data_IF_280388076149
#
_entry.id   IF_280388076149
#
_cell.length_a   1.000
_cell.length_b   1.000
_cell.length_c   1.000
_cell.angle_alpha   90.00
_cell.angle_beta   90.00
_cell.angle_gamma   90.00
#
_symmetry.space_group_name_H-M   'P 1'
#
loop_
_entity.id
_entity.type
_entity.pdbx_description
1 polymer ?
#
# COMPACT_ATOMS: atom_id res chain seq x y z
N UNK A 1 3.50 -12.45 19.02
CA UNK A 1 2.78 -11.32 18.11
C UNK A 1 4.10 -10.41 17.18
N UNK A 2 4.08 -11.01 16.29
CA UNK A 2 5.25 -10.14 14.74
C UNK A 2 3.92 -9.27 14.25
N UNK A 3 4.27 -8.15 14.39
CA UNK A 3 3.20 -6.95 13.58
C UNK A 3 4.61 -6.52 12.51
N UNK A 4 4.17 -6.50 11.46
CA UNK A 4 5.36 -6.18 9.99
C UNK A 4 4.71 -4.77 9.96
N UNK A 5 5.60 -3.47 9.75
CA UNK A 5 5.00 -2.31 9.27
C UNK A 5 5.51 -2.44 8.07
N UNK A 6 4.45 -1.96 6.85
CA UNK A 6 4.56 -1.78 5.64
C UNK A 6 5.04 -0.59 5.08
N UNK A 7 6.59 -0.92 4.73
CA UNK A 7 7.87 0.44 4.77
C UNK A 7 7.26 0.71 3.17
N UNK A 8 6.83 0.04 2.22
CA UNK A 8 7.09 0.57 0.75
C UNK A 8 6.00 0.18 -0.02
N UNK A 9 4.15 0.72 0.45
CA UNK A 9 3.76 1.08 -0.30
C UNK A 9 3.41 2.09 -1.10
N UNK A 10 4.50 3.13 -1.04
CA UNK A 10 3.91 4.62 -1.60
C UNK A 10 4.51 4.95 -3.38
N UNK A 11 4.90 3.68 -3.84
CA UNK A 11 5.04 3.96 -5.35
C UNK A 11 4.07 2.45 -6.11
N UNK A 12 3.46 2.76 -6.29
CA UNK A 12 2.64 1.57 -7.15
C UNK A 12 1.53 2.74 -8.02
N UNK A 13 2.45 3.20 -8.51
CA UNK A 13 1.38 4.14 -9.19
C UNK A 13 1.62 4.14 -10.89
N UNK A 14 2.41 2.80 -11.26
CA UNK A 14 2.82 2.44 -12.56
C UNK A 14 3.46 0.94 -12.69
N UNK A 15 3.66 0.32 -11.40
CA UNK A 15 3.40 -0.65 -11.67
C UNK A 15 2.75 -2.31 -11.92
N UNK A 16 1.62 -2.08 -12.32
CA UNK A 16 1.10 -3.40 -12.67
C UNK A 16 1.66 -4.35 -13.85
N UNK A 17 1.99 -3.16 -14.88
CA UNK A 17 2.72 -3.77 -16.11
C UNK A 17 4.44 -4.38 -16.32
N UNK A 18 4.84 -4.15 -14.93
CA UNK A 18 6.10 -4.69 -14.53
C UNK A 18 6.28 -5.85 -13.50
N UNK A 19 5.00 -6.04 -12.79
CA UNK A 19 4.87 -7.27 -11.59
C UNK A 19 4.30 -8.36 -13.07
N UNK A 20 3.98 -8.34 -14.41
CA UNK A 20 3.68 -8.99 -15.30
C UNK A 20 4.86 -10.26 -16.03
N UNK A 21 6.27 -9.10 -15.56
CA UNK A 21 7.01 -9.93 -16.34
C UNK A 21 8.13 -10.34 -15.31
N UNK A 22 8.21 -10.36 -14.04
CA UNK A 22 9.44 -10.58 -12.97
C UNK A 22 9.06 -11.99 -12.45
N UNK A 23 7.37 -13.10 -13.08
CA UNK A 23 7.28 -14.68 -12.95
C UNK A 23 7.27 -15.04 -14.47
N UNK A 24 7.46 -14.46 -15.30
CA UNK A 24 7.88 -14.96 -16.59
C UNK A 24 9.53 -15.58 -16.80
N UNK A 25 10.19 -15.00 -16.15
CA UNK A 25 11.44 -15.65 -16.27
C UNK A 25 12.11 -17.03 -15.13
N UNK A 26 10.81 -17.40 -13.88
CA UNK A 26 11.17 -18.29 -13.36
C UNK A 26 10.75 -19.51 -14.10
N UNK A 27 9.63 -19.61 -15.18
CA UNK A 27 9.33 -20.83 -15.45
C UNK A 27 10.19 -21.09 -16.95
N UNK A 28 11.06 -21.27 -17.60
CA UNK A 28 11.45 -21.92 -18.72
C UNK A 28 12.36 -20.72 -19.47
N UNK A 29 13.72 -21.03 -19.79
CA UNK A 29 14.00 -20.79 -21.30
C UNK A 29 13.72 -20.80 -22.60
N UNK A 30 12.76 -20.16 -22.72
CA UNK A 30 12.25 -19.64 -24.13
C UNK A 30 12.21 -18.18 -24.27
N UNK A 31 12.54 -17.92 -25.49
CA UNK A 31 12.18 -16.54 -26.25
C UNK A 31 10.66 -15.75 -25.88
N UNK A 32 10.78 -15.19 -25.24
CA UNK A 32 9.33 -14.83 -25.16
C UNK A 32 8.94 -13.22 -26.53
N UNK A 33 8.21 -14.04 -27.15
CA UNK A 33 7.73 -13.17 -28.80
C UNK A 33 6.93 -12.31 -28.41
N UNK A 34 7.75 -11.10 -28.78
CA UNK A 34 7.44 -9.60 -28.61
C UNK A 34 6.04 -8.68 -29.75
N UNK A 35 5.59 -9.56 -29.24
CA UNK A 35 3.88 -8.94 -30.19
C UNK A 35 3.53 -7.81 -29.86
N UNK A 36 3.67 -7.49 -28.74
CA UNK A 36 2.81 -5.85 -28.67
C UNK A 36 3.61 -4.96 -27.19
N UNK A 37 5.11 -5.12 -27.24
CA UNK A 37 5.33 -4.23 -26.02
C UNK A 37 5.79 -2.66 -26.85
N UNK A 38 5.31 -1.48 -26.65
CA UNK A 38 5.91 -0.35 -27.03
C UNK A 38 7.24 -0.23 -26.50
N UNK A 39 7.50 0.69 -27.52
CA UNK A 39 9.13 1.07 -27.31
C UNK A 39 9.68 1.36 -25.87
N UNK A 40 8.68 2.73 -25.25
CA UNK A 40 8.55 3.18 -23.87
C UNK A 40 8.61 1.94 -22.75
N UNK A 41 7.91 0.84 -22.68
CA UNK A 41 7.75 -0.25 -21.87
C UNK A 41 9.48 -1.31 -21.82
N UNK A 42 9.78 -1.09 -23.49
CA UNK A 42 10.72 -1.80 -23.62
C UNK A 42 11.87 -0.88 -22.76
N UNK A 43 11.74 0.18 -23.19
CA UNK A 43 13.05 1.19 -22.78
C UNK A 43 13.29 1.19 -21.15
N UNK A 44 11.87 0.91 -20.56
CA UNK A 44 11.98 1.06 -18.79
C UNK A 44 12.22 -0.80 -18.47
N UNK A 45 12.13 -1.74 -19.73
CA UNK A 45 11.86 -2.82 -19.02
C UNK A 45 13.88 -3.32 -19.04
N UNK A 46 14.71 -2.61 -19.71
CA UNK A 46 15.85 -2.78 -20.20
C UNK A 46 16.84 -2.06 -19.00
N UNK A 47 15.92 -0.80 -18.35
CA UNK A 47 16.25 0.07 -17.62
C UNK A 47 16.43 -1.10 -15.96
N UNK A 48 15.34 -2.32 -15.93
CA UNK A 48 15.62 -2.90 -14.76
C UNK A 48 16.67 -3.71 -15.04
N UNK A 49 17.55 -3.77 -15.71
CA UNK A 49 18.82 -4.43 -16.12
C UNK A 49 18.44 -5.98 -16.66
N UNK A 50 17.37 -5.73 -17.60
CA UNK A 50 16.84 -7.00 -18.41
C UNK A 50 17.66 -7.22 -19.64
N UNK A 51 18.06 -8.44 -20.34
CA UNK A 51 18.81 -8.36 -22.28
C UNK A 51 17.25 -8.34 -22.86
N UNK A 52 17.66 -7.66 -23.71
CA UNK A 52 16.64 -8.26 -24.57
C UNK A 52 17.12 -8.23 -25.84
N UNK A 53 16.73 -8.85 -27.07
CA UNK A 53 17.36 -9.42 -28.37
C UNK A 53 16.77 -7.82 -29.18
N UNK A 54 17.48 -7.21 -29.97
CA UNK A 54 17.09 -6.45 -30.89
C UNK A 54 17.49 -6.81 -32.54
N UNK A 55 17.54 -8.09 -32.70
CA UNK A 55 17.67 -8.69 -33.89
C UNK A 55 16.22 -8.81 -34.47
N UNK A 56 16.17 -8.37 -35.51
CA UNK A 56 14.80 -7.61 -36.87
C UNK A 56 14.45 -6.64 -36.32
N UNK A 57 14.59 -5.81 -35.48
CA UNK A 57 14.17 -4.45 -35.45
C UNK A 57 14.51 -3.17 -36.70
N UNK A 58 13.79 -2.69 -36.97
CA UNK A 58 14.69 -1.30 -38.24
C UNK A 58 15.53 -0.36 -37.33
N UNK A 59 15.85 0.03 -38.22
CA UNK A 59 17.33 1.27 -38.02
C UNK A 59 16.30 2.27 -37.27
N UNK A 60 14.87 2.86 -37.61
CA UNK A 60 14.09 3.55 -37.29
C UNK A 60 13.70 3.36 -35.89
N UNK A 61 13.06 1.94 -35.86
CA UNK A 61 13.03 1.26 -34.12
C UNK A 61 14.30 1.48 -33.11
N UNK A 62 15.88 1.46 -33.89
CA UNK A 62 16.76 1.37 -32.96
C UNK A 62 17.19 2.71 -32.40
N UNK A 63 16.91 3.88 -33.34
CA UNK A 63 16.70 4.90 -32.81
C UNK A 63 15.90 5.50 -31.71
N UNK A 64 14.51 5.33 -32.27
CA UNK A 64 13.41 5.13 -31.15
C UNK A 64 13.62 4.98 -30.07
N UNK A 65 14.37 3.20 -29.73
CA UNK A 65 14.07 2.90 -28.64
C UNK A 65 15.88 4.04 -27.78
N UNK A 66 16.59 4.09 -28.51
CA UNK A 66 17.76 5.08 -27.87
C UNK A 66 17.21 6.21 -27.39
N UNK A 67 16.49 6.77 -27.73
CA UNK A 67 15.76 8.29 -27.61
C UNK A 67 15.10 7.86 -26.13
N UNK A 68 13.86 7.29 -26.75
CA UNK A 68 13.15 6.51 -25.32
C UNK A 68 13.79 6.35 -24.10
N UNK A 69 15.21 5.76 -24.18
CA UNK A 69 16.34 4.87 -23.41
C UNK A 69 17.06 6.38 -22.43
N UNK A 70 17.28 6.52 -23.08
CA UNK A 70 17.80 8.18 -22.65
C UNK A 70 16.91 9.13 -22.09
N UNK A 71 15.77 9.00 -22.65
CA UNK A 71 14.13 9.96 -21.75
C UNK A 71 14.11 9.22 -20.20
N UNK A 72 13.92 7.92 -20.56
CA UNK A 72 13.96 6.68 -18.95
C UNK A 72 14.74 6.95 -18.53
N UNK A 73 16.46 7.37 -19.00
CA UNK A 73 17.31 7.12 -17.64
C UNK A 73 17.16 8.77 -17.18
N UNK A 74 16.80 9.80 -18.01
CA UNK A 74 16.63 11.54 -17.44
C UNK A 74 15.73 11.50 -15.89
N UNK A 75 14.24 10.61 -16.95
CA UNK A 75 13.12 10.53 -15.93
C UNK A 75 13.43 9.44 -14.19
N UNK A 76 14.22 8.69 -14.37
CA UNK A 76 14.58 7.60 -13.65
C UNK A 76 15.87 8.45 -12.42
N UNK A 77 16.51 9.56 -13.16
CA UNK A 77 17.37 10.41 -12.34
C UNK A 77 16.76 11.37 -11.59
N UNK A 78 15.91 11.74 -12.11
CA UNK A 78 15.07 13.42 -11.49
C UNK A 78 14.43 12.75 -11.02
N UNK A 79 13.50 11.76 -10.89
CA UNK A 79 12.68 10.70 -9.64
C UNK A 79 13.73 10.31 -8.62
N UNK A 80 14.94 9.75 -8.55
CA UNK A 80 15.80 9.61 -7.54
C UNK A 80 16.38 10.43 -6.79
N UNK A 81 16.80 11.59 -7.73
CA UNK A 81 17.20 12.79 -7.47
C UNK A 81 16.06 13.83 -6.35
N UNK A 82 14.84 14.29 -6.89
CA UNK A 82 13.30 14.18 -6.10
C UNK A 82 13.82 13.81 -4.77
N UNK A 83 13.84 12.03 -4.96
CA UNK A 83 13.85 11.30 -3.55
C UNK A 83 14.94 11.71 -2.33
N UNK A 84 16.27 11.60 -3.37
CA UNK A 84 17.15 11.72 -2.17
C UNK A 84 17.19 13.81 -1.08
N UNK A 85 16.76 14.32 -2.36
CA UNK A 85 16.30 15.97 -1.62
C UNK A 85 14.90 15.85 -0.72
N UNK A 86 13.90 15.23 -0.72
CA UNK A 86 12.82 14.94 0.23
C UNK A 86 13.29 14.22 1.64
N UNK A 87 14.53 13.17 0.88
CA UNK A 87 14.81 12.30 2.43
C UNK A 87 15.98 13.45 2.90
N UNK A 88 17.26 14.59 2.59
CA UNK A 88 17.43 15.51 2.90
C UNK A 88 17.02 16.38 4.05
N UNK A 89 15.80 16.70 3.27
CA UNK A 89 14.58 17.66 3.91
C UNK A 89 14.41 16.68 5.52
N UNK A 90 13.82 15.61 5.07
CA UNK A 90 13.20 14.48 6.21
C UNK A 90 14.11 14.48 7.49
N UNK A 91 15.41 14.75 7.50
CA UNK A 91 16.74 14.15 8.20
C UNK A 91 17.17 15.51 8.88
N UNK A 92 17.07 16.74 7.89
CA UNK A 92 17.38 18.06 8.66
C UNK A 92 15.72 18.30 9.83
N UNK A 93 14.80 18.14 9.32
CA UNK A 93 13.49 18.24 10.09
C UNK A 93 14.01 18.08 11.09
N UNK A 94 14.18 16.16 11.38
CA UNK A 94 14.91 15.16 12.23
C UNK A 94 15.27 15.97 13.29
N UNK A 95 16.49 16.39 12.96
CA UNK A 95 17.70 16.82 13.66
C UNK A 95 17.38 18.62 13.89
N UNK A 96 16.53 19.07 13.74
CA UNK A 96 16.32 19.95 14.20
C UNK A 96 14.99 19.48 15.18
N UNK A 97 14.26 18.63 14.65
CA UNK A 97 13.34 18.19 16.39
C UNK A 97 14.19 17.58 17.44
N UNK A 98 14.91 17.00 17.17
CA UNK A 98 15.62 16.72 18.41
C UNK A 98 16.80 17.94 19.17
N UNK A 99 16.98 18.44 18.12
CA UNK A 99 17.67 20.06 18.99
C UNK A 99 16.51 21.30 19.71
N UNK A 100 15.60 21.20 18.89
CA UNK A 100 14.21 21.88 19.98
C UNK A 100 13.18 21.14 20.85
N UNK A 101 13.10 20.25 20.78
CA UNK A 101 12.31 18.75 21.40
C UNK A 101 12.67 18.54 22.74
N UNK A 102 13.16 18.99 24.55
CA UNK A 102 13.96 18.03 25.11
C UNK A 102 13.48 16.44 25.41
N UNK A 103 11.74 16.22 25.01
CA UNK A 103 11.39 15.24 24.88
C UNK A 103 11.95 13.91 23.80
N UNK A 104 12.31 14.34 23.14
CA UNK A 104 12.89 13.91 21.88
C UNK A 104 14.42 13.63 22.49
N UNK A 105 14.97 15.19 22.37
CA UNK A 105 16.75 14.57 23.12
C UNK A 105 16.80 14.05 24.14
N UNK A 106 15.51 13.73 24.95
CA UNK A 106 15.64 12.66 25.86
C UNK A 106 15.89 10.67 25.75
N UNK A 107 15.21 10.69 24.21
CA UNK A 107 15.26 9.61 23.87
C UNK A 107 16.33 8.69 23.12
N UNK A 108 16.49 7.98 23.05
CA UNK A 108 17.65 7.36 22.17
C UNK A 108 17.46 7.35 20.73
N UNK A 109 18.22 7.54 19.95
CA UNK A 109 17.66 7.72 18.50
C UNK A 109 17.07 7.01 17.69
N UNK A 110 17.29 5.65 17.55
CA UNK A 110 16.05 4.79 16.60
C UNK A 110 14.61 5.40 17.03
N UNK A 111 14.20 5.04 18.57
CA UNK A 111 13.20 5.54 18.99
C UNK A 111 12.42 6.75 18.80
N UNK A 112 13.48 8.13 19.43
CA UNK A 112 13.06 9.41 18.82
C UNK A 112 12.45 9.45 16.81
N UNK A 113 13.32 8.70 16.35
CA UNK A 113 12.95 8.73 14.86
C UNK A 113 11.99 8.07 15.00
N UNK A 114 11.50 6.27 15.42
CA UNK A 114 10.47 5.75 15.36
C UNK A 114 8.92 6.89 15.46
N UNK A 115 9.32 7.74 17.10
CA UNK A 115 8.09 8.78 17.23
C UNK A 115 7.84 9.56 15.83
N UNK A 116 8.73 10.20 15.69
CA UNK A 116 8.92 11.32 14.40
C UNK A 116 8.58 10.57 13.32
N UNK A 117 8.36 9.17 12.53
CA UNK A 117 7.97 8.72 11.71
C UNK A 117 6.58 8.17 11.47
N UNK A 118 6.00 8.11 12.95
CA UNK A 118 4.35 7.75 13.50
C UNK A 118 3.95 9.14 13.46
N UNK A 119 4.90 10.72 12.95
CA UNK A 119 4.26 11.87 13.17
C UNK A 119 3.75 12.37 14.62
N UNK A 120 4.63 11.94 15.21
CA UNK A 120 4.52 12.77 16.39
C UNK A 120 6.41 13.56 16.49
N UNK A 121 5.88 14.68 15.96
CA UNK A 121 6.51 15.67 15.23
C UNK A 121 7.64 17.01 16.79
N UNK A 122 6.21 16.97 17.63
CA UNK A 122 6.13 18.14 18.56
C UNK A 122 6.40 17.29 20.12
N UNK A 123 6.33 18.07 20.81
CA UNK A 123 6.12 18.01 22.69
C UNK A 123 4.10 17.58 22.06
N UNK A 124 3.72 18.70 21.73
CA UNK A 124 2.02 18.78 21.75
C UNK A 124 1.30 17.55 21.15
N UNK A 125 2.19 17.17 19.90
CA UNK A 125 1.96 15.49 19.40
C UNK A 125 1.93 14.64 20.53
N UNK A 126 2.79 14.12 21.33
CA UNK A 126 2.96 13.20 21.83
C UNK A 126 1.92 13.20 23.22
N UNK A 127 1.78 14.91 23.82
CA UNK A 127 1.03 15.20 24.74
C UNK A 127 -0.52 14.66 24.24
N UNK A 128 -1.55 14.35 22.68
CA UNK A 128 -2.10 13.94 22.87
C UNK A 128 -2.55 12.43 22.62
N UNK A 129 -1.32 12.20 23.03
CA UNK A 129 -1.16 10.50 23.40
C UNK A 129 -1.76 10.11 24.68
N UNK A 130 -2.27 8.70 24.62
CA UNK A 130 -2.16 8.29 26.18
C UNK A 130 -0.32 6.78 26.17
N UNK A 131 -0.44 6.55 27.44
CA UNK A 131 1.35 5.96 27.40
C UNK A 131 0.09 4.61 26.36
N UNK A 132 -0.15 4.42 26.53
CA UNK A 132 -0.86 2.88 26.14
C UNK A 132 -0.71 2.85 24.23
N UNK A 133 -1.04 4.23 23.71
CA UNK A 133 -1.33 4.56 22.56
C UNK A 133 0.24 4.42 22.19
N UNK A 134 1.23 4.87 22.83
CA UNK A 134 3.30 4.94 22.63
C UNK A 134 3.14 3.38 22.38
N UNK A 135 2.86 2.76 23.67
CA UNK A 135 3.73 1.51 24.02
C UNK A 135 2.87 0.35 22.95
N UNK A 136 2.03 0.78 21.98
CA UNK A 136 1.50 -0.25 21.06
C UNK A 136 2.09 -0.05 19.96
N UNK A 137 3.34 0.95 19.49
CA UNK A 137 4.36 1.47 18.95
C UNK A 137 5.53 -0.09 18.89
N UNK A 138 5.76 -0.67 18.10
CA UNK A 138 6.79 -1.82 18.00
C UNK A 138 7.95 -0.80 18.00
N UNK A 139 8.27 -1.41 18.98
CA UNK A 139 10.01 -0.54 19.55
C UNK A 139 9.56 0.65 20.86
N UNK A 140 8.72 1.19 21.27
CA UNK A 140 8.52 1.72 22.07
C UNK A 140 7.84 0.79 23.56
N UNK A 141 8.97 0.49 24.39
CA UNK A 141 9.28 -0.26 25.88
C UNK A 141 8.96 1.36 27.32
N UNK A 142 8.62 -0.02 27.94
CA UNK A 142 8.31 1.13 29.26
C UNK A 142 9.58 2.23 30.19
N UNK A 143 10.86 1.44 28.65
CA UNK A 143 11.81 2.37 29.48
C UNK A 143 11.83 3.84 28.30
N UNK A 144 11.28 3.96 27.34
CA UNK A 144 11.52 4.86 26.33
C UNK A 144 9.89 6.18 26.99
N UNK A 145 8.98 5.21 27.49
CA UNK A 145 8.35 6.45 28.07
C UNK A 145 8.21 6.74 29.29
N UNK A 146 9.09 5.86 30.44
CA UNK A 146 10.06 6.83 31.33
C UNK A 146 11.04 7.91 31.05
N UNK A 147 11.53 7.74 30.25
CA UNK A 147 12.50 8.75 29.98
C UNK A 147 11.95 9.84 29.31
N UNK A 148 10.64 10.13 28.55
CA UNK A 148 9.50 10.78 28.46
C UNK A 148 8.53 11.89 29.48
N UNK A 149 8.51 10.68 30.58
CA UNK A 149 7.93 11.16 31.91
C UNK A 149 8.89 12.45 32.59
N UNK A 150 10.52 11.68 32.86
CA UNK A 150 11.22 12.42 33.23
C UNK A 150 11.64 13.78 32.30
N UNK A 151 11.60 13.93 30.99
CA UNK A 151 11.61 15.00 30.46
C UNK A 151 10.12 16.04 30.27
N UNK A 152 9.52 15.55 31.48
CA UNK A 152 8.47 16.46 31.47
C UNK A 152 7.59 15.99 30.79
N UNK A 153 6.99 15.01 29.89
CA UNK A 153 6.09 14.65 29.29
C UNK A 153 5.15 14.26 29.70
N UNK A 154 3.77 15.06 29.91
CA UNK A 154 1.97 14.94 30.89
C UNK A 154 1.51 13.85 29.77
N UNK A 155 1.32 12.86 29.62
CA UNK A 155 0.78 11.89 28.38
C UNK A 155 -0.90 12.16 29.06
N UNK A 156 -1.75 12.04 28.12
CA UNK A 156 -3.39 12.63 27.52
C UNK A 156 -3.82 11.41 28.53
N UNK A 157 -4.83 11.39 29.67
CA UNK A 157 -5.69 10.35 30.31
C UNK A 157 -6.53 9.43 29.50
N UNK A 158 -6.95 10.13 27.84
CA UNK A 158 -7.58 9.83 27.13
C UNK A 158 -6.65 10.07 26.12
N UNK A 159 -7.26 9.36 24.56
CA UNK A 159 -6.37 9.30 23.32
C UNK A 159 -7.05 10.83 22.61
N UNK A 160 -6.16 11.52 22.37
CA UNK A 160 -6.84 12.69 21.52
C UNK A 160 -6.09 12.50 20.11
N UNK A 161 -5.65 11.35 20.05
CA UNK A 161 -4.75 11.06 18.58
C UNK A 161 -6.21 11.16 17.16
N UNK A 162 -5.93 11.53 16.08
CA UNK A 162 -6.92 11.04 15.29
C UNK A 162 -6.79 9.89 14.81
N UNK A 163 -8.68 9.47 15.08
CA UNK A 163 -8.83 8.52 14.10
C UNK A 163 -9.18 7.61 13.08
N UNK A 164 -7.18 8.34 12.18
CA UNK A 164 -7.19 8.58 10.76
C UNK A 164 -7.11 7.27 9.87
N UNK A 165 -7.55 6.34 10.35
CA UNK A 165 -7.92 4.76 9.56
C UNK A 165 -8.50 3.77 10.19
N UNK A 166 -9.38 3.01 9.10
CA UNK A 166 -10.13 2.00 10.01
C UNK A 166 -9.55 0.37 9.81
N UNK A 167 -9.63 -0.36 10.98
CA UNK A 167 -9.35 -1.45 10.88
C UNK A 167 -10.27 -2.41 10.44
N UNK A 168 -9.75 -3.05 9.34
CA UNK A 168 -11.10 -3.99 8.81
C UNK A 168 -10.43 -5.60 8.64
N UNK A 169 -11.58 -6.45 8.95
CA UNK A 169 -11.39 -8.21 8.92
C UNK A 169 -11.58 -8.49 7.24
N UNK A 170 -10.76 -8.89 6.80
CA UNK A 170 -10.65 -9.17 5.34
C UNK A 170 -11.31 -10.81 5.41
N UNK A 171 -11.93 -11.29 5.24
CA UNK A 171 -12.30 -12.71 5.31
C UNK A 171 -12.63 -13.44 3.57
N UNK A 172 -11.32 -14.72 3.33
CA UNK A 172 -12.20 -15.07 2.22
C UNK A 172 -12.56 -16.33 3.01
N UNK A 173 -13.56 -16.97 2.01
CA UNK A 173 -13.65 -18.56 2.32
C UNK A 173 -14.04 -19.45 1.53
N UNK A 174 -13.56 -20.59 0.83
CA UNK A 174 -13.32 -22.03 0.03
C UNK A 174 -12.59 -23.00 0.45
N UNK A 175 -13.25 -24.38 -0.04
CA UNK A 175 -12.08 -25.22 -0.21
C UNK A 175 -12.36 -25.68 1.42
N UNK A 176 -13.90 -25.42 1.82
CA UNK A 176 -13.66 -25.77 3.39
C UNK A 176 -12.85 -25.01 4.24
N UNK A 177 -12.63 -24.22 3.96
CA UNK A 177 -11.18 -23.53 5.29
C UNK A 177 -11.94 -21.48 4.87
N UNK A 178 -11.47 -20.99 5.84
CA UNK A 178 -11.39 -19.54 6.22
C UNK A 178 -10.35 -19.33 6.26
N UNK A 179 -9.80 -17.98 5.46
CA UNK A 179 -8.85 -17.38 5.48
C UNK A 179 -8.97 -15.98 6.38
N UNK A 180 -7.90 -14.97 6.92
CA UNK A 180 -8.72 -13.91 7.21
C UNK A 180 -7.35 -12.90 7.57
N UNK A 181 -7.66 -11.86 6.90
CA UNK A 181 -6.48 -10.74 7.12
C UNK A 181 -6.98 -9.36 8.12
N UNK A 182 -6.63 -9.11 9.09
CA UNK A 182 -6.72 -7.86 9.68
C UNK A 182 -6.00 -6.71 9.40
N UNK A 183 -6.46 -5.76 8.66
CA UNK A 183 -5.70 -4.57 8.19
C UNK A 183 -6.22 -3.34 8.66
N UNK A 184 -5.09 -2.29 9.33
CA UNK A 184 -5.42 -1.19 9.40
C UNK A 184 -5.25 -0.42 8.16
N UNK A 185 -6.23 0.56 7.12
CA UNK A 185 -6.22 1.24 6.42
C UNK A 185 -6.13 2.54 6.29
N UNK A 186 -5.83 3.77 5.76
CA UNK A 186 -6.14 5.02 5.68
C UNK A 186 -7.45 5.10 5.22
N UNK A 187 -8.56 6.34 5.98
CA UNK A 187 -9.40 6.67 5.38
C UNK A 187 -9.58 7.26 4.43
N UNK A 188 -8.67 7.80 4.10
CA UNK A 188 -8.11 8.31 3.14
C UNK A 188 -8.03 8.12 1.82
N UNK A 189 -7.23 6.75 1.99
CA UNK A 189 -7.54 5.70 0.91
C UNK A 189 -8.49 5.80 -0.36
N UNK A 190 -8.20 5.36 -1.67
CA UNK A 190 -9.44 4.87 -2.26
C UNK A 190 -10.01 3.47 -2.27
N UNK A 191 -10.98 3.04 -2.26
CA UNK A 191 -11.52 1.74 -2.57
C UNK A 191 -10.46 0.29 -3.78
N UNK A 192 -10.08 1.31 -4.77
CA UNK A 192 -8.98 0.42 -5.63
C UNK A 192 -7.70 -0.06 -4.37
N UNK A 193 -7.14 1.35 -4.09
CA UNK A 193 -6.18 1.20 -3.23
C UNK A 193 -6.40 0.00 -2.21
N UNK A 194 -7.41 0.09 -1.71
CA UNK A 194 -8.09 -1.33 -0.76
C UNK A 194 -8.01 -2.70 -1.27
N UNK A 195 -8.48 -2.68 -2.93
CA UNK A 195 -8.31 -4.11 -3.31
C UNK A 195 -6.66 -4.31 -3.69
N UNK A 196 -5.97 -3.28 -4.11
CA UNK A 196 -4.15 -3.91 -3.97
C UNK A 196 -3.70 -4.60 -2.60
N UNK A 197 -4.55 -3.76 -1.53
CA UNK A 197 -4.00 -4.34 -0.21
C UNK A 197 -4.58 -5.47 0.26
N UNK A 198 -5.86 -5.85 0.26
CA UNK A 198 -6.34 -7.08 -0.07
C UNK A 198 -6.05 -7.87 -0.63
N UNK A 199 -5.62 -8.11 -1.72
CA UNK A 199 -4.98 -8.64 -3.07
C UNK A 199 -3.56 -9.33 -2.43
N UNK A 200 -2.73 -7.96 -2.11
CA UNK A 200 -1.47 -8.45 -1.42
C UNK A 200 -0.95 -9.31 -0.16
N UNK A 201 -2.21 -8.83 0.64
CA UNK A 201 -2.51 -9.40 1.82
C UNK A 201 -2.61 -11.18 1.66
N UNK A 202 -3.37 -11.40 0.59
CA UNK A 202 -3.80 -12.65 -0.01
C UNK A 202 -2.55 -13.38 -1.13
N UNK A 203 -1.58 -12.73 -1.23
CA UNK A 203 -0.64 -12.89 -1.97
C UNK A 203 -1.19 -13.32 -3.54
N UNK A 204 -1.99 -12.60 -3.86
CA UNK A 204 -2.78 -12.86 -5.30
C UNK A 204 -2.05 -11.18 -6.18
N UNK A 205 -1.94 -11.79 -7.30
CA UNK A 205 -1.65 -10.78 -8.59
C UNK A 205 -3.15 -9.58 -8.55
N UNK A 206 -2.98 -8.28 -8.74
CA UNK A 206 -4.08 -7.57 -9.43
C UNK A 206 -3.84 -7.50 -10.86
N UNK A 207 -4.04 -8.27 -11.40
CA UNK A 207 -4.15 -8.80 -13.01
C UNK A 207 -5.40 -8.95 -13.41
N UNK A 208 -6.48 -9.04 -12.93
CA UNK A 208 -8.02 -8.75 -13.55
C UNK A 208 -9.21 -7.57 -12.78
N UNK A 209 -10.21 -7.85 -13.15
CA UNK A 209 -10.98 -6.33 -12.90
C UNK A 209 -11.46 -6.99 -11.46
N UNK A 210 -11.81 -5.98 -10.55
CA UNK A 210 -12.54 -6.32 -9.41
C UNK A 210 -13.74 -4.96 -9.30
N UNK A 211 -14.54 -5.60 -8.35
CA UNK A 211 -15.57 -4.55 -8.03
C UNK A 211 -16.00 -4.64 -5.98
N UNK A 212 -16.53 -3.07 -5.33
CA UNK A 212 -16.54 -3.53 -4.42
C UNK A 212 -18.38 -3.41 -4.06
N UNK A 213 -19.13 -4.15 -3.43
CA UNK A 213 -20.61 -4.34 -2.69
C UNK A 213 -20.76 -3.52 -1.57
N UNK A 214 -21.60 -2.63 -1.73
CA UNK A 214 -21.52 -2.21 -0.07
C UNK A 214 -23.05 -2.97 0.58
N UNK A 215 -23.26 -3.39 0.09
CA UNK A 215 -24.55 -4.30 0.69
C UNK A 215 -23.74 -5.91 1.08
N UNK A 216 -23.13 -6.08 0.94
CA UNK A 216 -22.36 -7.31 0.77
C UNK A 216 -23.01 -8.72 -0.57
N UNK A 217 -23.97 -7.93 -1.24
CA UNK A 217 -24.38 -9.16 -1.91
C UNK A 217 -23.80 -8.61 -3.43
N UNK A 218 -23.11 -10.08 -4.15
CA UNK A 218 -22.15 -9.70 -5.38
C UNK A 218 -23.16 -9.62 -6.08
N UNK A 219 -23.43 -8.93 -6.89
CA UNK A 219 -23.77 -8.02 -8.47
C UNK A 219 -25.21 -7.23 -8.30
N UNK A 220 -25.25 -6.89 -7.09
CA UNK A 220 -26.14 -5.93 -6.56
C UNK A 220 -25.90 -4.41 -6.72
N UNK A 221 -26.86 -3.48 -7.13
CA UNK A 221 -26.73 -2.24 -7.95
C UNK A 221 -25.85 -1.48 -7.00
N UNK A 222 -25.46 -1.72 -5.41
CA UNK A 222 -24.87 -0.92 -4.77
C UNK A 222 -23.83 -1.15 -4.52
N UNK A 223 -22.80 -0.83 -5.51
CA UNK A 223 -21.97 -1.22 -6.23
C UNK A 223 -20.64 -0.01 -6.80
N UNK A 224 -19.49 -0.47 -6.48
CA UNK A 224 -18.25 0.46 -7.03
C UNK A 224 -17.48 -0.70 -7.91
N UNK A 225 -17.24 -0.30 -9.54
CA UNK A 225 -16.04 -0.66 -10.30
C UNK A 225 -15.04 -0.28 -10.89
N UNK A 226 -13.67 -0.99 -10.93
CA UNK A 226 -12.70 -0.56 -11.35
C UNK A 226 -12.85 0.32 -12.89
N UNK A 227 -12.25 1.10 -12.27
CA UNK A 227 -12.02 2.21 -13.83
C UNK A 227 -11.70 1.15 -15.22
N UNK A 228 -11.43 0.42 -15.14
CA UNK A 228 -11.09 -0.26 -16.60
C UNK A 228 -12.82 -0.76 -17.49
N UNK A 229 -13.65 -1.07 -16.17
CA UNK A 229 -14.89 -1.21 -16.62
C UNK A 229 -15.67 0.01 -16.77
N UNK A 230 -15.25 1.25 -16.67
CA UNK A 230 -15.66 2.72 -17.30
C UNK A 230 -15.48 2.93 -18.89
N UNK A 231 -15.03 2.51 -19.71
CA UNK A 231 -14.90 1.64 -20.97
C UNK A 231 -16.07 2.27 -21.66
N UNK A 232 -15.84 3.04 -23.38
CA UNK A 232 -16.81 3.49 -23.59
C UNK A 232 -17.62 2.48 -24.43
N UNK A 233 -19.15 2.97 -23.83
CA UNK A 233 -20.53 1.67 -23.87
C UNK A 233 -21.26 1.53 -22.64
N UNK A 234 -20.41 1.37 -21.75
CA UNK A 234 -20.81 1.03 -19.91
C UNK A 234 -21.65 2.65 -19.27
N UNK A 235 -22.29 2.66 -19.34
CA UNK A 235 -23.49 4.10 -18.72
C UNK A 235 -23.72 3.52 -17.39
N UNK A 236 -23.61 4.15 -16.64
CA UNK A 236 -24.62 4.01 -15.15
C UNK A 236 -23.98 3.60 -14.16
N UNK A 237 -22.55 3.32 -14.14
CA UNK A 237 -21.43 2.71 -12.90
C UNK A 237 -21.70 3.64 -12.06
N UNK A 238 -22.05 4.50 -12.05
CA UNK A 238 -21.41 5.50 -10.79
C UNK A 238 -20.00 6.10 -11.38
N UNK A 239 -19.31 6.30 -9.92
CA UNK A 239 -18.16 6.87 -9.96
C UNK A 239 -16.60 5.39 -10.01
N UNK A 240 -15.48 5.40 -10.34
CA UNK A 240 -14.64 4.22 -10.14
C UNK A 240 -14.26 4.26 -8.89
N UNK A 241 -13.63 2.95 -8.81
CA UNK A 241 -13.13 2.62 -7.28
C UNK A 241 -11.94 3.52 -7.25
N UNK A 242 -11.28 4.06 -8.08
CA UNK A 242 -10.38 4.75 -7.80
C UNK A 242 -10.77 6.26 -6.66
N UNK A 243 -11.47 6.76 -7.33
CA UNK A 243 -12.19 8.20 -7.16
C UNK A 243 -12.95 8.17 -5.56
N UNK A 244 -13.40 6.91 -5.24
CA UNK A 244 -14.05 6.88 -3.88
C UNK A 244 -13.30 6.24 -2.93
N UNK A 245 -13.27 7.30 -2.17
CA UNK A 245 -12.23 7.15 -0.39
C UNK A 245 -13.13 6.16 0.44
N UNK A 246 -12.37 5.99 1.37
CA UNK A 246 -13.01 5.44 2.50
C UNK A 246 -13.45 5.91 3.48
N UNK A 247 -13.31 7.18 3.44
CA UNK A 247 -14.04 8.38 4.46
C UNK A 247 -15.33 8.22 4.78
N UNK A 248 -16.13 7.63 3.48
CA UNK A 248 -17.61 7.52 4.14
C UNK A 248 -18.00 6.10 4.42
N UNK A 249 -17.03 5.13 5.27
CA UNK A 249 -17.45 3.54 5.74
C UNK A 249 -17.77 4.28 7.07
N UNK A 250 -18.55 3.47 7.93
CA UNK A 250 -18.89 3.40 9.05
C UNK A 250 -18.52 2.04 10.05
N UNK A 251 -18.38 2.54 11.31
CA UNK A 251 -18.36 1.39 11.99
C UNK A 251 -19.26 0.02 12.01
N UNK A 252 -18.64 -1.13 11.54
CA UNK A 252 -19.90 -2.12 11.73
C UNK A 252 -20.01 -2.12 10.47
N UNK A 253 -20.14 -1.65 9.23
CA UNK A 253 -19.99 -1.82 7.99
C UNK A 253 -19.70 -2.86 7.68
N UNK A 254 -20.20 -4.08 6.82
CA UNK A 254 -19.67 -5.28 5.88
C UNK A 254 -20.52 -5.29 4.72
N UNK A 255 -19.43 -5.41 3.70
CA UNK A 255 -18.70 -5.06 2.41
C UNK A 255 -18.12 -6.40 1.48
N UNK A 256 -18.47 -6.45 0.23
CA UNK A 256 -17.31 -7.57 -0.56
C UNK A 256 -16.83 -6.85 -1.35
N UNK A 257 -15.44 -7.68 -1.85
CA UNK A 257 -15.15 -7.35 -2.73
C UNK A 257 -15.01 -8.28 -3.81
N UNK A 258 -15.16 -8.58 -4.58
CA UNK A 258 -15.42 -9.57 -6.02
C UNK A 258 -13.93 -9.19 -6.66
N UNK A 259 -13.21 -9.81 -6.72
CA UNK A 259 -12.33 -9.98 -7.56
C UNK A 259 -12.00 -10.76 -9.15
N UNK A 260 -12.17 -10.63 -9.95
CA UNK A 260 -11.88 -11.27 -11.33
C UNK A 260 -13.40 -11.98 -11.03
N UNK A 261 -14.04 -11.41 -12.23
CA UNK A 261 -15.29 -11.72 -12.84
C UNK A 261 -15.38 -13.30 -13.36
N UNK A 262 -14.69 -13.75 -13.72
CA UNK A 262 -14.59 -15.12 -14.32
C UNK A 262 -14.46 -16.05 -12.80
N UNK A 263 -13.89 -16.38 -12.30
CA UNK A 263 -13.22 -17.04 -10.98
C UNK A 263 -14.27 -16.40 -9.48
N UNK A 264 -14.76 -15.47 -9.76
CA UNK A 264 -14.83 -14.75 -8.66
C UNK A 264 -14.72 -14.80 -6.77
N UNK A 265 -13.79 -14.89 -6.79
CA UNK A 265 -13.01 -14.43 -5.90
C UNK A 265 -13.97 -13.80 -5.23
N UNK A 266 -14.35 -13.79 -3.87
CA UNK A 266 -14.92 -13.08 -2.92
C UNK A 266 -14.31 -12.50 -1.31
N UNK A 267 -14.34 -11.46 -1.24
CA UNK A 267 -13.37 -11.26 -0.05
C UNK A 267 -14.78 -10.83 1.06
N UNK A 268 -15.51 -10.81 2.00
CA UNK A 268 -15.72 -10.08 2.72
C UNK A 268 -15.35 -9.29 3.32
N UNK A 269 -15.68 -7.79 3.71
CA UNK A 269 -14.78 -7.14 4.27
C UNK A 269 -15.62 -6.42 5.34
N UNK A 270 -15.11 -6.63 6.91
CA UNK A 270 -16.09 -5.85 7.71
C UNK A 270 -14.95 -4.60 8.90
N UNK A 271 -15.77 -3.77 8.58
CA UNK A 271 -14.70 -2.16 9.58
C UNK A 271 -15.41 -2.73 11.07
N UNK A 272 -14.35 -2.96 11.22
CA UNK A 272 -14.57 -3.18 13.18
C UNK A 272 -14.01 -2.52 14.28
N UNK A 273 -13.15 -1.36 13.73
CA UNK A 273 -12.51 -0.28 14.55
C UNK A 273 -12.00 0.91 13.70
N UNK A 274 -11.56 1.56 14.65
CA UNK A 274 -10.88 2.92 14.13
C UNK A 274 -9.98 2.72 14.91
N UNK A 275 -8.83 3.25 14.60
CA UNK A 275 -6.99 4.00 15.08
C UNK A 275 -6.33 4.88 14.34
N UNK A 276 -5.43 5.14 15.23
CA UNK A 276 -4.58 6.19 14.73
C UNK A 276 -3.26 5.60 14.25
N UNK A 277 -3.05 5.48 13.18
CA UNK A 277 -1.49 5.19 12.19
C UNK A 277 -0.66 5.20 11.92
N UNK A 278 -0.83 7.13 12.25
CA UNK A 278 0.51 7.65 11.91
C UNK A 278 -0.05 9.20 11.49
N UNK A 279 0.97 10.12 11.07
CA UNK A 279 0.59 10.83 10.40
C UNK A 279 1.91 11.16 9.36
N UNK A 280 1.83 11.00 7.94
CA UNK A 280 0.26 10.06 7.33
C UNK A 280 0.22 8.93 8.08
N UNK A 281 -1.00 8.65 7.59
CA UNK A 281 -1.53 7.05 7.64
C UNK A 281 -1.08 6.37 7.50
N UNK A 282 -0.55 4.98 8.01
CA UNK A 282 0.32 3.62 7.05
C UNK A 282 -0.94 2.48 7.34
N UNK A 283 -0.54 1.88 6.05
CA UNK A 283 -1.41 0.97 5.92
C UNK A 283 -0.71 -0.42 6.98
N UNK A 284 -1.01 -0.82 7.63
CA UNK A 284 -0.21 -2.06 8.47
C UNK A 284 -1.21 -3.74 8.52
N UNK A 285 -0.56 -4.52 8.46
CA UNK A 285 -1.28 -5.98 8.49
C UNK A 285 -0.74 -5.92 9.92
N UNK A 286 -1.82 -6.29 10.69
CA UNK A 286 -2.39 -6.15 12.31
C UNK A 286 -2.10 -7.35 12.86
N UNK A 287 -3.14 -8.72 12.07
CA UNK A 287 -3.01 -9.97 12.16
C UNK A 287 -3.40 -10.34 11.22
N UNK A 288 -2.90 -11.40 10.27
CA UNK A 288 -3.96 -13.32 10.13
C UNK A 288 -3.61 -14.44 10.46
N UNK A 289 -4.41 -15.13 9.80
CA UNK A 289 -5.23 -16.65 10.07
C UNK A 289 -5.26 -16.97 8.51
N UNK A 290 -4.54 -18.12 8.36
CA UNK A 290 -4.74 -19.23 7.45
C UNK A 290 -3.87 -18.91 6.44
N UNK A 291 -3.52 -19.65 5.59
CA UNK A 291 -2.21 -19.61 4.41
C UNK A 291 -3.00 -19.01 3.29
N UNK A 292 -2.68 -18.35 2.84
CA UNK A 292 -3.15 -18.00 1.65
C UNK A 292 -4.09 -19.53 0.95
N UNK A 293 -5.00 -19.00 -0.25
CA UNK A 293 -4.97 -20.05 -1.53
C UNK A 293 -4.30 -19.81 -2.31
N UNK A 294 -3.98 -20.54 -2.89
CA UNK A 294 -3.30 -20.72 -4.57
C UNK A 294 -4.33 -19.81 -5.57
N UNK A 295 -4.18 -18.99 -6.13
CA UNK A 295 -5.27 -17.58 -6.97
C UNK A 295 -5.22 -18.36 -8.32
N UNK A 296 -4.70 -19.21 -8.87
CA UNK A 296 -5.01 -19.68 -9.75
C UNK A 296 -3.94 -21.27 -10.32
N UNK A 297 -4.24 -22.23 -9.56
CA UNK A 297 -3.94 -23.59 -9.55
C UNK A 297 -3.85 -24.13 -11.21
N UNK A 298 -2.25 -24.69 -11.71
CA UNK A 298 -2.10 -24.97 -12.97
C UNK A 298 -3.16 -26.39 -13.13
N UNK A 299 -3.90 -26.06 -14.30
CA UNK A 299 -4.71 -26.94 -14.85
C UNK A 299 -3.86 -28.22 -15.39
N UNK A 300 -3.67 -29.61 -14.69
CA UNK A 300 -3.20 -30.39 -15.04
C UNK A 300 -3.92 -31.26 -16.35
#
# INVERSE_FOLDING_TARGET
MRRYSIRNMMTLSSTSCLTRMRRREQGRGGSTSMAHINVEELAEYMLGGNDVSLDGMSIEELQELKAALGEAKAKKKAEMDLQAAQKAEDERLFAQTLATSPAFAALATPQARLLYDYGFRTLEDIRKATRTDLLNLQGIGQGTITRLKNAGVEFAKRSQLPKNSWEIYVMWKGQGRTVTRFISVPKSASLAQLADIILWGYDFENDHAHAFFMDGQPWSKNAYFTQAMHGEGLTGLGPATQEVSLEGLQLNDTFLMLFDFGAEWRFTCKVSGERFSGNPAKVQMIMWTGQSPQQYPDED
#
